data_IF_536855148489
#
_entry.id   IF_536855148489
#
_cell.length_a   1.000
_cell.length_b   1.000
_cell.length_c   1.000
_cell.angle_alpha   90.00
_cell.angle_beta   90.00
_cell.angle_gamma   90.00
#
_symmetry.space_group_name_H-M   'P 1'
#
loop_
_entity.id
_entity.type
_entity.pdbx_description
1 polymer ?
#
# COMPACT_ATOMS: atom_id res chain seq x y z
N UNK A 1 16.25 1.63 30.49
CA UNK A 1 17.20 2.49 29.15
C UNK A 1 15.92 1.67 28.17
N UNK A 2 15.38 2.89 27.33
CA UNK A 2 14.13 2.55 26.54
C UNK A 2 14.66 1.53 24.77
N UNK A 3 14.04 0.92 24.55
CA UNK A 3 14.10 -0.43 24.13
C UNK A 3 14.15 0.47 22.71
N UNK A 4 15.13 0.84 21.72
CA UNK A 4 15.48 1.38 20.51
C UNK A 4 15.03 0.65 19.18
N UNK A 5 13.53 0.03 19.34
CA UNK A 5 13.66 -0.67 18.17
C UNK A 5 11.65 0.11 17.17
N UNK A 6 11.48 1.17 17.76
CA UNK A 6 10.62 1.91 16.73
C UNK A 6 11.66 3.38 16.26
N UNK A 7 11.37 2.97 14.19
CA UNK A 7 11.84 4.07 13.64
C UNK A 7 11.61 5.22 14.01
N UNK A 8 12.91 5.80 13.19
CA UNK A 8 12.33 7.43 13.54
C UNK A 8 11.04 7.96 13.26
N UNK A 9 10.82 8.60 14.35
CA UNK A 9 9.14 8.67 13.98
C UNK A 9 9.12 9.81 13.24
N UNK A 10 9.71 10.20 12.01
CA UNK A 10 9.83 10.93 10.99
C UNK A 10 9.66 10.78 9.78
N UNK A 11 9.59 9.16 9.51
CA UNK A 11 9.50 8.37 8.36
C UNK A 11 8.35 7.45 8.58
N UNK A 12 7.27 7.42 7.55
CA UNK A 12 5.95 6.67 7.32
C UNK A 12 6.68 5.07 7.23
N UNK A 13 6.21 4.13 8.00
CA UNK A 13 6.44 2.69 7.87
C UNK A 13 5.92 2.63 5.95
N UNK A 14 7.01 1.68 5.51
CA UNK A 14 6.94 1.19 4.30
C UNK A 14 6.49 -0.18 4.01
N UNK A 15 5.99 -0.86 3.52
CA UNK A 15 5.63 -2.49 3.31
C UNK A 15 6.09 -2.48 1.54
N UNK A 16 6.62 -3.29 1.33
CA UNK A 16 6.62 -3.78 -0.01
C UNK A 16 6.48 -5.20 0.00
N UNK A 17 5.22 -5.79 -0.97
CA UNK A 17 4.70 -6.48 -1.14
C UNK A 17 5.32 -6.95 -2.67
N UNK A 18 6.05 -8.33 -2.38
CA UNK A 18 6.74 -9.31 -3.62
C UNK A 18 6.17 -10.30 -3.56
N UNK A 19 6.13 -10.99 -5.12
CA UNK A 19 5.68 -12.92 -4.88
C UNK A 19 5.82 -12.74 -6.95
N UNK A 20 5.60 -14.23 -7.33
CA UNK A 20 5.82 -14.55 -8.80
C UNK A 20 4.21 -13.46 -9.51
N UNK A 21 4.15 -13.42 -10.63
CA UNK A 21 3.13 -13.10 -11.62
C UNK A 21 1.76 -13.71 -11.32
N UNK A 22 0.97 -13.26 -10.53
CA UNK A 22 -0.69 -14.17 -10.79
C UNK A 22 -0.79 -14.53 -9.20
N UNK A 23 0.21 -14.05 -8.24
CA UNK A 23 0.15 -14.72 -6.78
C UNK A 23 -0.60 -13.77 -6.19
N UNK A 24 -1.39 -12.92 -6.54
CA UNK A 24 -2.49 -12.12 -6.05
C UNK A 24 -2.26 -10.61 -5.39
N UNK A 25 -0.65 -10.45 -5.21
CA UNK A 25 -0.34 -9.58 -5.18
C UNK A 25 -1.07 -7.89 -4.78
N UNK A 26 -1.70 -7.67 -5.63
CA UNK A 26 -2.54 -6.41 -6.07
C UNK A 26 -3.75 -6.41 -5.17
N UNK A 27 -4.19 -7.85 -4.70
CA UNK A 27 -5.73 -8.22 -4.31
C UNK A 27 -5.08 -7.97 -2.63
N UNK A 28 -4.06 -8.71 -2.58
CA UNK A 28 -3.27 -8.58 -0.92
C UNK A 28 -3.13 -6.99 -0.39
N UNK A 29 -2.62 -6.19 -1.47
CA UNK A 29 -2.79 -4.46 -1.34
C UNK A 29 -4.24 -3.69 -1.05
N UNK A 30 -5.16 -4.19 -2.08
CA UNK A 30 -6.41 -3.92 -1.78
C UNK A 30 -6.76 -4.00 -0.50
N UNK A 31 -6.65 -5.13 -0.05
CA UNK A 31 -7.30 -5.91 1.24
C UNK A 31 -6.98 -5.45 2.21
N UNK A 32 -5.33 -5.09 2.62
CA UNK A 32 -4.57 -4.15 3.50
C UNK A 32 -4.97 -2.99 3.50
N UNK A 33 -5.36 -2.31 2.61
CA UNK A 33 -5.86 -0.51 2.45
C UNK A 33 -7.50 -1.06 3.17
N UNK A 34 -8.08 -1.81 2.90
CA UNK A 34 -10.14 -1.87 3.73
C UNK A 34 -9.57 -1.93 4.83
N UNK A 35 -8.64 -2.86 5.30
CA UNK A 35 -8.30 -2.77 7.13
C UNK A 35 -7.81 -1.86 7.49
N UNK A 36 -7.00 -1.30 6.83
CA UNK A 36 -6.09 0.03 7.46
C UNK A 36 -6.83 1.48 7.51
N UNK A 37 -7.45 1.52 6.20
CA UNK A 37 -7.95 3.46 5.80
C UNK A 37 -8.44 3.34 6.82
N UNK A 38 -9.22 3.05 8.11
CA UNK A 38 -9.78 3.95 9.20
C UNK A 38 -8.75 4.21 10.46
N UNK A 39 -8.17 3.26 10.41
CA UNK A 39 -6.95 3.85 11.97
C UNK A 39 -5.75 4.50 11.42
N UNK A 40 -5.65 4.96 9.85
CA UNK A 40 -3.71 5.38 9.76
C UNK A 40 -4.10 5.86 8.40
N UNK A 41 -2.83 6.92 8.29
CA UNK A 41 -3.15 8.06 7.17
C UNK A 41 -2.05 7.15 5.93
N UNK A 42 -3.00 6.32 5.38
CA UNK A 42 -2.53 5.42 3.97
C UNK A 42 -2.38 5.70 2.75
N UNK A 43 -1.21 5.64 2.07
CA UNK A 43 -0.80 5.52 0.49
C UNK A 43 -0.50 4.40 -0.05
N UNK A 44 -0.69 3.73 -1.61
CA UNK A 44 -0.15 3.03 -2.01
C UNK A 44 0.76 3.34 -3.30
N UNK A 45 1.82 2.73 -3.41
CA UNK A 45 2.51 3.08 -4.32
C UNK A 45 2.86 2.15 -5.22
N UNK A 46 2.57 1.89 -6.87
CA UNK A 46 2.92 0.87 -7.50
C UNK A 46 3.85 1.22 -8.14
N UNK A 47 4.61 -0.40 -8.97
CA UNK A 47 6.14 -0.35 -9.31
C UNK A 47 5.79 0.10 -10.97
N UNK A 48 4.69 -0.22 -11.06
CA UNK A 48 4.85 -0.34 -12.69
C UNK A 48 4.72 0.91 -13.29
N UNK A 49 6.00 1.14 -13.85
CA UNK A 49 6.20 2.58 -14.53
C UNK A 49 5.76 2.23 -16.16
N UNK A 50 5.49 1.26 -16.73
CA UNK A 50 5.19 0.86 -18.00
C UNK A 50 3.89 0.97 -18.06
N UNK A 51 3.71 0.25 -17.30
CA UNK A 51 1.29 0.15 -16.89
C UNK A 51 1.11 0.62 -15.74
N UNK A 52 -0.48 1.09 -16.42
CA UNK A 52 -1.11 1.66 -14.70
C UNK A 52 -1.99 0.72 -14.79
N UNK A 53 -2.30 -0.38 -14.83
CA UNK A 53 -3.41 -1.39 -14.75
C UNK A 53 -3.49 -1.74 -13.16
N UNK A 54 -1.92 -2.02 -12.53
CA UNK A 54 -2.27 -1.54 -10.57
C UNK A 54 -2.72 -1.08 -10.51
N UNK A 55 -2.28 0.35 -10.50
CA UNK A 55 -3.23 1.54 -10.02
C UNK A 55 -4.32 1.96 -10.39
N UNK A 56 -5.01 1.66 -11.77
CA UNK A 56 -6.17 1.61 -11.80
C UNK A 56 -7.39 0.58 -11.21
N UNK A 57 -6.78 -0.37 -11.22
CA UNK A 57 -7.07 -1.53 -10.49
C UNK A 57 -7.96 -1.16 -9.40
N UNK A 58 -7.00 -0.59 -8.54
CA UNK A 58 -7.00 -0.20 -7.15
C UNK A 58 -8.06 1.34 -7.18
N UNK A 59 -7.79 2.31 -7.82
CA UNK A 59 -8.63 3.52 -7.93
C UNK A 59 -10.13 3.08 -8.18
N UNK A 60 -10.61 1.96 -8.97
CA UNK A 60 -12.06 1.14 -9.72
C UNK A 60 -12.75 0.97 -8.20
N UNK A 61 -11.53 0.24 -7.16
CA UNK A 61 -12.36 -0.15 -6.06
C UNK A 61 -12.44 0.91 -4.96
N UNK A 62 -11.92 1.82 -5.25
CA UNK A 62 -12.64 2.52 -4.73
C UNK A 62 -12.15 3.12 -2.87
N UNK A 63 -10.95 2.26 -2.83
CA UNK A 63 -10.68 1.89 -1.87
C UNK A 63 -9.75 3.32 -0.61
N UNK A 64 -9.18 3.68 -1.40
CA UNK A 64 -8.81 5.22 -1.09
C UNK A 64 -9.12 6.63 -2.03
N UNK A 65 -8.87 7.35 -1.81
CA UNK A 65 -9.03 8.44 -2.74
C UNK A 65 -7.72 8.62 -3.81
N UNK A 66 -8.11 9.27 -4.94
CA UNK A 66 -7.10 8.52 -6.10
C UNK A 66 -5.74 9.51 -6.02
N UNK A 67 -5.75 10.78 -5.32
CA UNK A 67 -4.63 11.39 -5.08
C UNK A 67 -3.75 10.44 -3.74
N UNK A 68 -4.05 9.32 -3.47
CA UNK A 68 -3.23 8.10 -2.70
C UNK A 68 -2.65 6.74 -2.87
N UNK A 69 -3.23 7.00 -4.31
CA UNK A 69 -2.93 5.95 -4.92
C UNK A 69 -1.71 5.93 -6.22
#
# INVERSE_FOLDING_TARGET
MPDSSFPDKKRPFRLGIGGPVGSGKTMCVLRLCQWLKDGTSLAVITNDIYTREDAEFLLRQGVLPADRV
#
